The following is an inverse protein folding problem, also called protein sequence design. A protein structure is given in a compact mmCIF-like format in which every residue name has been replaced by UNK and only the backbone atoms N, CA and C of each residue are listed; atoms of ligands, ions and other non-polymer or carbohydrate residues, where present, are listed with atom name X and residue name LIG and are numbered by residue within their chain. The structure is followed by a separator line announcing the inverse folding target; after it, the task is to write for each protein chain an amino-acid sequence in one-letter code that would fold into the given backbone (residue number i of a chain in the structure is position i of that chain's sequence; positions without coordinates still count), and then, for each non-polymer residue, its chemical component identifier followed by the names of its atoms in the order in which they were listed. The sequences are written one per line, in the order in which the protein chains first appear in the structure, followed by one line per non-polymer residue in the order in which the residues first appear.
data_IF_039282588722
#
_entry.id   IF_039282588722
#
_cell.length_a   1.000
_cell.length_b   1.000
_cell.length_c   1.000
_cell.angle_alpha   90.00
_cell.angle_beta   90.00
_cell.angle_gamma   90.00
#
_symmetry.space_group_name_H-M   'P 1'
#
loop_
_entity.id
_entity.type
_entity.pdbx_description
1 polymer ?
#
# COMPACT_ATOMS: atom_id res chain seq x y z
N UNK A 1 4.73 -19.91 -10.31
CA UNK A 1 4.08 -19.69 -11.75
C UNK A 1 3.13 -18.50 -11.37
N UNK A 2 4.05 -16.90 -11.73
CA UNK A 2 3.04 -15.62 -12.06
C UNK A 2 2.48 -15.39 -13.39
N UNK A 3 1.12 -15.91 -13.47
CA UNK A 3 0.54 -16.01 -14.74
C UNK A 3 -0.01 -14.40 -14.50
N UNK A 4 0.54 -13.36 -15.76
CA UNK A 4 0.01 -12.56 -16.13
C UNK A 4 -1.51 -12.57 -16.31
N UNK A 5 -1.62 -11.39 -15.07
CA UNK A 5 -2.78 -10.67 -14.29
C UNK A 5 -2.75 -9.19 -14.10
N UNK A 6 -2.00 -8.40 -15.22
CA UNK A 6 -1.62 -7.41 -15.06
C UNK A 6 -2.86 -5.79 -15.82
N UNK A 7 -3.81 -5.48 -14.60
CA UNK A 7 -4.66 -5.02 -14.95
C UNK A 7 -4.55 -3.30 -14.88
N UNK A 8 -3.42 -2.71 -14.05
CA UNK A 8 -3.05 -1.50 -14.16
C UNK A 8 -2.08 -1.59 -16.03
N UNK A 9 -2.44 -0.21 -16.83
CA UNK A 9 -1.99 -0.33 -17.83
C UNK A 9 -0.43 -0.08 -17.33
N UNK A 10 0.73 -0.64 -17.84
CA UNK A 10 2.09 -0.46 -17.60
C UNK A 10 2.16 0.83 -17.79
N UNK A 11 2.23 1.90 -16.69
CA UNK A 11 2.96 3.31 -16.82
C UNK A 11 4.70 3.24 -17.54
N UNK A 12 5.21 3.92 -18.42
CA UNK A 12 6.43 3.98 -17.81
C UNK A 12 6.88 4.83 -16.83
N UNK A 13 7.01 4.23 -16.32
CA UNK A 13 7.83 5.16 -15.00
C UNK A 13 9.20 5.83 -15.00
N UNK A 14 9.91 5.45 -15.79
CA UNK A 14 11.33 5.64 -16.22
C UNK A 14 11.60 7.55 -16.09
N UNK A 15 10.71 8.28 -16.46
CA UNK A 15 10.97 9.42 -16.25
C UNK A 15 10.34 9.63 -15.16
N UNK A 16 9.89 9.16 -13.77
CA UNK A 16 9.80 9.18 -11.87
C UNK A 16 11.07 10.01 -11.75
N UNK A 17 11.56 10.31 -11.87
CA UNK A 17 13.22 10.99 -11.02
C UNK A 17 13.10 12.13 -11.08
N UNK A 18 14.06 13.02 -9.56
CA UNK A 18 14.06 14.59 -10.26
C UNK A 18 15.19 14.96 -10.78
N UNK A 19 14.57 15.96 -11.70
CA UNK A 19 15.66 16.58 -13.05
C UNK A 19 17.00 16.82 -12.47
N UNK A 20 17.87 16.69 -11.11
CA UNK A 20 18.77 17.13 -10.87
C UNK A 20 19.72 15.65 -11.07
N UNK A 21 18.89 14.62 -11.45
CA UNK A 21 19.28 12.93 -11.54
C UNK A 21 20.07 12.73 -12.88
N UNK A 22 19.03 13.79 -13.92
CA UNK A 22 19.09 13.77 -15.03
C UNK A 22 19.91 14.75 -15.57
N UNK A 23 20.58 15.72 -15.10
CA UNK A 23 21.86 16.71 -15.38
C UNK A 23 22.87 16.61 -14.75
N UNK A 24 22.69 15.46 -13.47
CA UNK A 24 24.12 14.79 -13.49
C UNK A 24 24.51 13.45 -14.01
N UNK A 25 23.68 12.85 -15.22
CA UNK A 25 23.50 12.06 -15.57
C UNK A 25 24.55 12.43 -16.99
N UNK A 26 24.05 13.47 -17.53
CA UNK A 26 24.28 14.47 -19.08
C UNK A 26 25.56 14.65 -18.50
N UNK A 27 26.28 15.08 -17.45
CA UNK A 27 27.20 15.68 -16.99
C UNK A 27 28.12 14.50 -16.67
N UNK A 28 27.70 13.48 -16.28
CA UNK A 28 28.51 12.10 -16.41
C UNK A 28 28.71 11.49 -18.00
N UNK A 29 28.02 11.75 -18.76
CA UNK A 29 27.93 11.83 -20.00
C UNK A 29 28.96 12.40 -20.67
N UNK A 30 29.03 13.64 -20.49
CA UNK A 30 29.82 14.55 -21.27
C UNK A 30 31.14 14.39 -21.19
N UNK A 31 31.22 14.08 -19.33
CA UNK A 31 32.91 13.99 -18.84
C UNK A 31 33.41 12.62 -19.10
N UNK A 32 32.72 11.84 -19.70
CA UNK A 32 32.94 10.26 -20.28
C UNK A 32 33.38 9.55 -18.71
N UNK A 33 32.21 9.62 -17.65
CA UNK A 33 32.34 8.95 -16.84
C UNK A 33 31.07 7.83 -16.39
N UNK A 34 30.23 7.95 -17.44
CA UNK A 34 29.20 7.33 -17.67
C UNK A 34 29.37 5.73 -17.63
N UNK A 35 30.16 4.90 -17.52
CA UNK A 35 30.56 3.69 -16.92
C UNK A 35 31.29 3.07 -15.89
N UNK A 36 31.43 4.41 -14.95
CA UNK A 36 32.29 4.12 -13.43
C UNK A 36 31.38 3.84 -12.49
N UNK A 37 31.83 2.75 -11.81
CA UNK A 37 30.79 2.24 -11.20
C UNK A 37 30.88 2.86 -9.71
N UNK A 38 29.52 2.79 -9.47
CA UNK A 38 28.94 3.08 -8.17
C UNK A 38 28.34 2.07 -7.40
N UNK A 39 28.28 2.50 -5.88
CA UNK A 39 27.47 1.45 -5.09
C UNK A 39 26.63 2.33 -4.18
N UNK A 40 25.68 2.07 -3.97
CA UNK A 40 24.45 3.32 -3.29
C UNK A 40 23.66 2.11 -2.64
N UNK A 41 23.12 2.38 -1.32
CA UNK A 41 22.44 1.92 -0.69
C UNK A 41 20.95 2.73 -0.30
N UNK A 42 20.31 1.88 0.06
CA UNK A 42 18.93 2.59 0.19
C UNK A 42 18.84 2.23 1.59
N UNK A 43 18.43 2.99 2.75
CA UNK A 43 18.48 2.90 4.48
C UNK A 43 17.49 4.07 5.23
N UNK A 44 17.18 3.55 6.19
CA UNK A 44 16.50 4.54 6.74
C UNK A 44 17.08 5.44 7.93
N UNK A 45 17.30 6.63 8.24
CA UNK A 45 17.74 7.44 9.40
C UNK A 45 16.78 7.21 10.34
N UNK A 46 18.09 7.07 11.68
CA UNK A 46 17.12 7.25 12.68
C UNK A 46 16.20 8.36 13.05
N UNK A 47 14.98 7.75 13.68
CA UNK A 47 14.24 9.40 14.31
C UNK A 47 13.76 8.54 15.59
N UNK A 48 13.48 9.32 16.13
CA UNK A 48 13.49 9.30 17.94
C UNK A 48 12.02 8.40 18.28
N UNK A 49 10.85 8.17 17.00
CA UNK A 49 10.26 7.48 17.34
C UNK A 49 10.02 6.10 16.46
N UNK A 50 10.90 5.73 15.40
CA UNK A 50 11.07 4.83 14.67
C UNK A 50 12.64 4.34 15.16
N UNK A 51 12.39 3.19 15.92
CA UNK A 51 13.40 1.85 15.99
C UNK A 51 13.74 1.55 15.59
N UNK A 52 13.34 0.61 14.92
CA UNK A 52 13.25 -0.36 13.85
C UNK A 52 12.14 -0.30 12.49
N UNK A 53 12.11 -0.99 11.19
CA UNK A 53 11.49 -0.57 10.04
C UNK A 53 11.36 -1.91 9.41
N UNK A 54 9.95 -2.52 9.10
CA UNK A 54 9.87 -3.50 8.32
C UNK A 54 10.04 -3.29 6.48
N UNK A 55 11.06 -3.77 6.25
CA UNK A 55 11.31 -3.46 5.11
C UNK A 55 9.99 -3.99 3.81
N UNK A 56 10.15 -3.30 2.82
CA UNK A 56 8.50 -3.28 2.10
C UNK A 56 8.61 -2.84 0.99
N UNK A 57 8.29 -3.14 -0.40
CA UNK A 57 8.21 -2.17 -1.33
C UNK A 57 9.13 -2.87 -2.34
N UNK A 58 10.20 -3.79 -1.68
CA UNK A 58 11.67 -4.54 -2.97
C UNK A 58 11.18 -4.74 -4.21
N UNK A 59 10.11 -5.80 -4.23
CA UNK A 59 9.61 -6.49 -5.29
C UNK A 59 9.49 -5.34 -6.27
N UNK A 60 8.49 -4.32 -6.25
CA UNK A 60 7.97 -2.98 -6.67
C UNK A 60 9.29 -2.16 -7.18
N UNK A 61 10.09 -2.45 -6.36
CA UNK A 61 11.52 -1.33 -7.03
C UNK A 61 12.45 -2.31 -7.77
N UNK A 62 11.96 -3.29 -7.57
CA UNK A 62 12.84 -4.31 -8.76
C UNK A 62 12.34 -4.26 -10.13
N UNK A 63 11.25 -4.50 -10.04
CA UNK A 63 9.94 -4.13 -11.20
C UNK A 63 10.73 -3.05 -12.20
N UNK A 64 10.39 -1.67 -11.19
CA UNK A 64 10.70 -0.65 -11.88
C UNK A 64 12.03 -0.57 -12.46
N UNK A 65 12.88 -0.82 -11.86
CA UNK A 65 14.44 -0.87 -12.33
C UNK A 65 14.81 -1.55 -13.76
N UNK A 66 14.17 -2.87 -13.68
CA UNK A 66 13.81 -4.36 -14.33
C UNK A 66 12.89 -3.19 -15.70
N UNK A 67 12.46 -2.85 -15.70
CA UNK A 67 11.55 -2.44 -16.79
C UNK A 67 11.56 -0.42 -17.23
N UNK A 68 12.91 -0.35 -16.38
CA UNK A 68 13.58 0.77 -17.12
C UNK A 68 13.75 0.84 -18.61
N UNK A 69 13.07 2.03 -19.43
CA UNK A 69 13.43 1.97 -20.89
C UNK A 69 12.76 3.12 -21.13
N UNK A 70 13.57 4.10 -21.86
CA UNK A 70 13.31 5.44 -22.93
C UNK A 70 12.98 5.51 -24.35
N UNK A 71 11.71 5.50 -24.26
CA UNK A 71 11.28 5.56 -25.52
C UNK A 71 10.93 6.80 -26.08
N UNK A 72 10.18 7.03 -27.44
CA UNK A 72 9.98 8.00 -28.40
C UNK A 72 9.41 9.10 -27.44
N UNK A 73 8.48 8.95 -26.98
CA UNK A 73 8.03 10.60 -25.87
C UNK A 73 8.58 10.80 -25.36
N UNK A 74 9.27 10.23 -24.11
CA UNK A 74 10.39 10.88 -23.16
C UNK A 74 11.68 11.33 -23.79
N UNK A 75 11.91 10.39 -24.63
CA UNK A 75 13.17 11.43 -25.53
C UNK A 75 13.25 12.81 -25.99
N UNK A 76 11.17 12.71 -26.66
CA UNK A 76 10.63 14.25 -27.46
C UNK A 76 10.92 15.08 -25.97
N UNK A 77 10.42 14.37 -24.77
CA UNK A 77 9.81 15.39 -23.87
C UNK A 77 11.03 15.84 -23.30
N UNK A 78 12.34 15.10 -23.27
CA UNK A 78 13.87 15.56 -22.22
C UNK A 78 14.20 16.59 -23.65
N UNK A 79 14.37 16.47 -24.97
CA UNK A 79 14.38 17.14 -25.40
C UNK A 79 14.07 18.40 -25.62
N UNK A 80 12.48 18.69 -25.69
CA UNK A 80 12.40 20.02 -25.22
C UNK A 80 12.27 20.85 -24.44
N UNK A 81 13.06 20.25 -23.14
CA UNK A 81 13.34 21.44 -22.12
C UNK A 81 14.79 21.62 -22.28
N UNK A 82 15.41 21.40 -23.75
CA UNK A 82 16.72 22.45 -24.00
C UNK A 82 17.79 22.11 -22.79
N UNK A 83 18.00 21.21 -22.05
CA UNK A 83 18.69 21.00 -21.33
C UNK A 83 19.63 19.94 -21.55
N UNK A 84 19.39 19.47 -22.42
CA UNK A 84 20.33 18.31 -22.83
C UNK A 84 20.99 17.53 -23.84
N UNK A 85 22.23 16.97 -23.88
CA UNK A 85 23.18 17.22 -25.18
C UNK A 85 22.35 16.16 -25.65
N UNK A 86 22.44 16.27 -27.38
CA UNK A 86 21.67 15.24 -27.92
C UNK A 86 22.33 13.93 -28.20
N UNK A 87 23.65 14.02 -27.77
CA UNK A 87 24.39 12.50 -28.07
C UNK A 87 23.85 11.93 -26.38
N UNK A 88 23.94 12.46 -25.73
CA UNK A 88 23.37 12.16 -24.37
C UNK A 88 21.72 11.66 -24.62
N UNK A 89 21.24 11.95 -25.39
CA UNK A 89 19.54 11.98 -25.14
C UNK A 89 19.65 10.41 -26.47
N UNK A 90 20.48 10.61 -27.28
CA UNK A 90 20.86 9.62 -28.11
C UNK A 90 21.36 8.00 -27.02
N UNK A 91 22.13 8.20 -26.19
CA UNK A 91 22.72 7.12 -25.06
C UNK A 91 21.54 6.44 -24.23
N UNK A 92 20.35 7.55 -23.80
CA UNK A 92 19.68 7.29 -23.48
C UNK A 92 18.48 6.49 -24.27
N UNK A 93 18.44 6.26 -25.06
CA UNK A 93 17.38 5.45 -26.35
C UNK A 93 17.98 4.13 -26.11
N UNK A 94 18.92 3.53 -25.51
CA UNK A 94 19.57 2.25 -25.47
C UNK A 94 20.24 1.87 -23.71
N UNK A 95 19.69 2.72 -23.24
CA UNK A 95 20.39 2.15 -21.61
C UNK A 95 19.37 1.29 -21.49
N UNK A 96 19.79 0.33 -20.47
CA UNK A 96 19.18 -0.58 -20.14
C UNK A 96 19.59 -0.34 -18.34
N UNK A 97 19.45 -1.11 -16.92
CA UNK A 97 19.97 -1.14 -16.56
C UNK A 97 20.31 -2.89 -16.76
N UNK A 98 21.84 -2.64 -16.39
CA UNK A 98 23.27 -3.71 -16.48
C UNK A 98 24.10 -3.91 -14.92
N UNK A 99 23.38 -3.38 -13.90
CA UNK A 99 23.99 -3.55 -12.72
C UNK A 99 23.25 -4.77 -11.65
N UNK A 100 23.70 -4.91 -10.27
CA UNK A 100 23.47 -5.62 -9.89
C UNK A 100 22.56 -5.45 -8.59
N UNK A 101 21.47 -5.69 -8.00
CA UNK A 101 20.58 -5.02 -6.81
C UNK A 101 21.14 -6.54 -6.10
N UNK A 102 21.22 -5.60 -4.74
CA UNK A 102 21.09 -6.71 -3.37
C UNK A 102 20.25 -6.10 -2.58
N UNK A 103 18.99 -6.71 -2.18
CA UNK A 103 17.98 -6.49 -1.31
C UNK A 103 17.79 -7.88 -0.01
N UNK A 104 17.28 -6.86 1.54
CA UNK A 104 16.93 -8.24 2.58
C UNK A 104 15.69 -8.75 1.79
N UNK A 105 15.03 -9.82 2.33
CA UNK A 105 13.69 -10.17 1.82
C UNK A 105 12.74 -9.22 2.75
N UNK A 106 11.31 -8.80 1.51
CA UNK A 106 10.66 -8.16 2.31
C UNK A 106 9.80 -9.08 3.46
N UNK A 107 9.34 -7.93 4.60
CA UNK A 107 9.08 -8.14 5.52
C UNK A 107 10.31 -8.11 6.79
N UNK A 108 11.17 -8.40 6.14
CA UNK A 108 12.32 -8.30 7.37
C UNK A 108 12.93 -6.95 8.18
N UNK A 109 13.02 -7.22 9.31
CA UNK A 109 13.08 -5.92 10.67
C UNK A 109 14.64 -5.67 10.11
N UNK A 110 14.75 -4.15 9.79
CA UNK A 110 16.00 -3.36 10.04
C UNK A 110 16.20 -2.25 10.58
N UNK A 111 17.25 -2.11 10.82
CA UNK A 111 17.21 -1.20 11.61
C UNK A 111 18.32 0.34 11.22
N UNK A 112 18.16 1.48 11.87
CA UNK A 112 18.60 2.85 11.39
C UNK A 112 20.06 2.73 11.19
N UNK A 113 20.58 2.95 9.71
CA UNK A 113 21.77 2.90 8.60
C UNK A 113 22.03 1.33 8.32
N UNK A 114 21.34 0.47 8.72
CA UNK A 114 21.42 -1.13 7.61
C UNK A 114 21.22 -0.73 6.16
N UNK A 115 22.04 -1.25 5.27
CA UNK A 115 21.58 -1.05 4.10
C UNK A 115 19.96 -2.39 3.75
N UNK A 116 18.77 -1.71 3.64
CA UNK A 116 17.82 -2.69 2.97
C UNK A 116 18.03 -2.81 1.55
N UNK A 117 18.74 -2.00 0.82
CA UNK A 117 18.45 -2.01 -1.17
C UNK A 117 20.15 -1.74 -1.33
N UNK A 118 20.74 -2.54 -2.12
CA UNK A 118 21.95 -1.83 -2.32
C UNK A 118 22.30 -2.14 -4.21
N UNK A 119 22.59 -1.41 -4.83
CA UNK A 119 22.67 -0.84 -5.73
C UNK A 119 24.40 -0.99 -6.27
N UNK A 120 24.66 -1.55 -7.04
CA UNK A 120 26.28 -1.84 -7.59
C UNK A 120 25.89 -1.80 -9.38
N UNK A 121 26.26 -0.78 -9.82
CA UNK A 121 26.02 -0.40 -11.40
C UNK A 121 27.14 0.90 -12.05
N UNK A 122 26.89 1.18 -13.35
CA UNK A 122 27.47 2.44 -13.91
C UNK A 122 26.66 3.58 -13.53
N UNK A 123 27.64 4.44 -12.90
CA UNK A 123 27.00 5.86 -12.40
C UNK A 123 25.57 6.01 -12.64
N UNK A 124 25.49 6.36 -14.24
CA UNK A 124 24.46 7.15 -14.91
C UNK A 124 23.00 5.84 -14.56
N UNK A 125 23.36 4.80 -14.11
CA UNK A 125 22.07 3.83 -14.34
C UNK A 125 21.95 3.75 -12.71
N UNK A 126 22.88 3.92 -11.89
CA UNK A 126 22.87 3.87 -10.79
C UNK A 126 21.67 5.22 -9.83
N UNK A 127 22.17 6.29 -10.47
CA UNK A 127 21.90 7.72 -10.30
C UNK A 127 20.63 7.65 -10.67
N UNK A 128 19.91 6.83 -12.10
CA UNK A 128 18.51 7.47 -12.52
C UNK A 128 17.68 6.67 -11.29
N UNK A 129 18.38 6.14 -10.88
CA UNK A 129 16.56 4.77 -10.25
C UNK A 129 16.54 5.63 -9.04
N UNK A 130 17.45 6.45 -8.01
CA UNK A 130 17.54 7.05 -6.65
C UNK A 130 15.96 7.29 -6.51
N UNK A 131 15.70 8.18 -7.07
CA UNK A 131 14.54 8.85 -6.68
C UNK A 131 13.23 8.11 -6.81
N UNK A 132 12.70 7.40 -7.50
CA UNK A 132 11.49 6.37 -7.92
C UNK A 132 12.26 5.04 -6.62
N UNK A 133 13.33 4.17 -6.23
CA UNK A 133 13.23 3.24 -5.68
C UNK A 133 13.29 4.06 -4.48
N UNK A 134 13.82 5.15 -4.05
CA UNK A 134 13.07 5.74 -2.49
C UNK A 134 11.87 5.97 -2.03
N UNK A 135 11.09 6.67 -3.36
CA UNK A 135 9.75 7.06 -2.97
C UNK A 135 8.77 5.26 -2.61
N UNK A 136 9.27 4.84 -3.61
CA UNK A 136 8.54 2.85 -3.43
C UNK A 136 8.86 2.29 -1.86
N UNK A 137 10.26 2.28 -2.06
CA UNK A 137 10.75 1.86 -0.58
C UNK A 137 10.00 2.39 0.89
N UNK A 138 10.45 3.46 0.68
CA UNK A 138 9.71 4.91 1.71
C UNK A 138 8.22 4.32 2.53
N UNK A 139 7.21 4.89 1.07
CA UNK A 139 5.62 4.24 1.19
C UNK A 139 6.03 3.22 2.24
N UNK A 140 6.39 1.82 1.53
CA UNK A 140 5.39 0.47 1.64
C UNK A 140 6.21 0.19 2.94
N UNK A 141 7.14 0.46 3.16
CA UNK A 141 8.34 0.40 4.52
C UNK A 141 7.40 1.42 5.48
N UNK A 142 7.21 2.65 5.43
CA UNK A 142 6.44 3.26 6.48
C UNK A 142 5.14 2.29 6.92
N UNK A 143 4.54 2.03 6.12
CA UNK A 143 2.91 1.62 6.14
C UNK A 143 2.78 0.16 6.88
N UNK A 144 4.25 -0.84 6.10
CA UNK A 144 4.20 -2.11 7.15
C UNK A 144 4.59 -1.79 8.17
N UNK A 145 5.71 -1.06 8.60
CA UNK A 145 6.07 -0.62 9.63
C UNK A 145 4.54 -0.41 10.77
N UNK A 146 4.04 0.44 10.29
CA UNK A 146 2.75 1.00 11.28
C UNK A 146 1.72 -0.72 11.59
N UNK A 147 1.76 -1.25 10.22
CA UNK A 147 1.04 -1.83 10.98
C UNK A 147 1.52 -3.44 11.58
N UNK A 148 2.29 -3.47 11.55
CA UNK A 148 3.44 -4.63 12.03
C UNK A 148 3.18 -4.26 13.60
N UNK A 149 3.46 -2.53 14.26
CA UNK A 149 3.14 -2.13 15.28
C UNK A 149 1.64 -2.60 15.80
N UNK A 150 0.54 -2.21 14.79
CA UNK A 150 -0.87 -2.45 15.17
C UNK A 150 -1.32 -3.69 15.29
N UNK A 151 -0.98 -5.20 14.36
CA UNK A 151 -0.81 -6.45 14.59
C UNK A 151 -0.45 -6.62 15.85
N UNK A 152 0.74 -6.38 16.34
CA UNK A 152 1.68 -6.48 17.54
C UNK A 152 0.96 -6.12 18.85
N UNK A 153 -0.02 -5.08 18.93
CA UNK A 153 -0.96 -4.39 19.69
C UNK A 153 -1.62 -5.06 19.92
N UNK A 154 -2.57 -6.02 18.38
CA UNK A 154 -4.12 -6.63 18.74
C UNK A 154 -4.09 -8.56 19.29
N UNK A 155 -2.31 -8.67 19.03
CA UNK A 155 -2.31 -9.66 20.51
C UNK A 155 -3.22 -10.91 19.73
N UNK A 156 -2.78 -10.76 18.54
CA UNK A 156 -3.20 -11.78 17.62
C UNK A 156 -4.95 -11.87 17.06
N UNK A 157 -5.58 -10.99 17.08
CA UNK A 157 -6.54 -10.48 16.97
C UNK A 157 -6.44 -10.51 15.59
N UNK A 158 -7.75 -10.36 14.71
CA UNK A 158 -7.72 -9.49 12.89
C UNK A 158 -7.78 -8.61 13.09
N UNK A 159 -6.53 -7.78 12.17
CA UNK A 159 -6.26 -6.26 11.74
C UNK A 159 -6.63 -6.23 10.14
N UNK A 160 -7.55 -5.64 9.97
CA UNK A 160 -7.90 -5.63 8.20
C UNK A 160 -7.79 -3.97 7.74
N UNK A 161 -7.02 -3.94 6.86
CA UNK A 161 -6.34 -2.52 6.64
C UNK A 161 -7.82 -2.01 5.57
N UNK A 162 -8.03 -0.36 6.16
CA UNK A 162 -9.18 0.62 5.34
C UNK A 162 -9.01 1.59 5.05
N UNK A 163 -7.65 1.73 5.08
CA UNK A 163 -6.64 3.12 4.43
C UNK A 163 -6.80 3.52 3.10
N UNK A 164 -7.57 2.75 2.14
CA UNK A 164 -7.52 3.44 0.94
C UNK A 164 -8.26 4.98 0.70
N UNK A 165 -9.79 5.41 1.01
CA UNK A 165 -9.97 6.58 0.90
C UNK A 165 -9.13 7.72 1.60
N UNK A 166 -8.14 7.19 2.46
CA UNK A 166 -8.02 8.44 3.19
C UNK A 166 -5.75 8.60 2.60
N UNK A 167 -5.47 7.00 1.76
CA UNK A 167 -4.31 7.61 1.11
C UNK A 167 -3.84 8.56 0.28
N UNK A 168 -2.42 9.10 -0.18
CA UNK A 168 -2.55 9.80 -0.81
C UNK A 168 -2.32 9.53 -2.73
N UNK A 169 -3.27 9.42 -2.73
CA UNK A 169 -3.54 8.89 -4.16
C UNK A 169 -4.01 7.40 -4.64
N UNK A 170 -4.51 7.28 -5.57
CA UNK A 170 -4.90 5.55 -5.78
C UNK A 170 -3.62 4.73 -5.81
N UNK A 171 -2.31 5.03 -6.35
CA UNK A 171 -1.05 3.73 -6.23
C UNK A 171 -0.77 3.71 -4.47
N UNK A 172 -0.66 4.97 -3.59
CA UNK A 172 -0.30 4.79 -2.15
C UNK A 172 -1.78 4.23 -1.76
N UNK A 173 -3.38 3.77 -2.21
CA UNK A 173 -3.57 3.23 -1.88
C UNK A 173 -4.01 1.87 -1.65
N UNK A 174 -3.53 1.40 -2.92
CA UNK A 174 -2.76 -0.08 -3.57
C UNK A 174 -1.81 -0.76 -3.21
N UNK A 175 -0.45 0.00 -2.84
CA UNK A 175 0.63 -0.23 -2.77
C UNK A 175 0.48 -0.21 -0.88
N UNK A 176 -0.29 0.30 -0.42
CA UNK A 176 -0.55 0.33 1.05
C UNK A 176 -0.97 -0.72 1.25
N UNK A 177 -1.85 -1.03 1.10
CA UNK A 177 -2.90 -2.19 1.31
C UNK A 177 -1.76 -3.73 1.17
N UNK A 178 -1.47 -3.62 0.21
CA UNK A 178 -0.23 -4.39 -0.31
C UNK A 178 0.89 -4.71 1.47
N UNK A 179 1.58 -3.68 1.44
CA UNK A 179 2.32 -3.32 2.46
C UNK A 179 1.59 -3.31 4.13
N UNK A 180 0.36 -3.09 4.49
CA UNK A 180 0.05 -3.83 5.38
C UNK A 180 -0.03 -5.18 6.07
N UNK A 181 -0.27 -5.78 4.55
CA UNK A 181 -0.81 -7.41 4.69
C UNK A 181 0.85 -8.07 4.95
N UNK A 182 2.02 -7.49 4.54
CA UNK A 182 3.07 -7.34 4.62
C UNK A 182 2.93 -7.59 6.41
N UNK A 183 2.84 -6.52 6.53
CA UNK A 183 2.81 -5.91 8.30
C UNK A 183 1.92 -6.48 9.07
N UNK A 184 1.45 -7.77 8.81
CA UNK A 184 0.60 -8.81 9.04
C UNK A 184 -0.72 -8.55 9.27
N UNK A 185 -1.42 -7.45 8.83
CA UNK A 185 -3.00 -7.61 8.62
C UNK A 185 -3.18 -8.39 7.74
N UNK A 186 -4.94 -9.07 8.05
CA UNK A 186 -5.39 -10.16 7.56
C UNK A 186 -6.03 -10.17 6.19
N UNK A 187 -6.75 -9.00 6.52
CA UNK A 187 -7.30 -8.55 4.79
C UNK A 187 -7.21 -7.00 4.52
N UNK A 188 -7.51 -6.46 3.54
CA UNK A 188 -7.75 -5.24 3.13
C UNK A 188 -9.24 -5.27 2.20
N UNK A 189 -9.98 -3.82 2.35
CA UNK A 189 -11.43 -3.33 1.84
C UNK A 189 -11.04 -2.95 0.63
N UNK A 190 -10.03 -3.04 0.16
CA UNK A 190 -9.70 -2.29 -1.28
C UNK A 190 -9.47 -3.48 -2.55
N UNK A 191 -10.43 -3.74 -3.24
CA UNK A 191 -10.77 -4.41 -4.36
C UNK A 191 -9.46 -5.02 -4.99
N UNK A 192 -9.11 -3.69 -5.81
CA UNK A 192 -8.57 -4.05 -6.47
C UNK A 192 -6.75 -4.74 -6.20
N UNK A 193 -6.46 -4.25 -5.22
CA UNK A 193 -5.47 -4.94 -4.53
C UNK A 193 -5.66 -6.45 -3.92
N UNK A 194 -6.96 -6.38 -3.63
CA UNK A 194 -6.91 -7.77 -3.69
C UNK A 194 -6.68 -8.42 -4.78
N UNK A 195 -7.10 -8.50 -6.34
CA UNK A 195 -7.13 -8.73 -7.49
C UNK A 195 -5.34 -8.61 -7.44
N UNK A 196 -4.69 -7.68 -7.74
CA UNK A 196 -3.55 -7.66 -7.85
C UNK A 196 -2.54 -8.42 -7.11
N UNK A 197 -2.96 -8.27 -5.93
CA UNK A 197 -1.31 -8.83 -4.84
C UNK A 197 -2.60 -10.54 -4.06
N UNK A 198 -3.41 -10.82 -4.73
CA UNK A 198 -3.72 -12.27 -4.26
C UNK A 198 -4.22 -12.21 -3.00
N UNK A 199 -4.56 -11.03 -1.88
CA UNK A 199 -4.71 -10.86 -0.51
C UNK A 199 -6.62 -10.99 -0.31
N UNK A 200 -6.76 -11.41 0.55
CA UNK A 200 -8.12 -11.48 1.12
C UNK A 200 -8.80 -10.26 1.79
N UNK A 201 -10.48 -9.64 0.62
CA UNK A 201 -10.75 -8.46 0.71
C UNK A 201 -11.63 -8.80 1.73
N UNK A 202 -12.07 -7.77 2.55
CA UNK A 202 -13.08 -8.04 3.69
C UNK A 202 -14.00 -6.42 3.81
N UNK A 203 -15.05 -6.39 4.37
CA UNK A 203 -15.25 -5.51 4.18
C UNK A 203 -17.16 -5.49 5.03
N UNK A 204 -17.77 -4.34 5.20
CA UNK A 204 -19.05 -4.37 5.56
C UNK A 204 -19.57 -3.52 4.73
N UNK A 205 -20.96 -3.25 5.41
CA UNK A 205 -21.98 -2.03 5.16
C UNK A 205 -21.26 -0.39 5.88
N UNK A 206 -21.66 0.24 4.84
CA UNK A 206 -21.31 1.95 5.69
C UNK A 206 -22.78 2.55 6.00
N UNK A 207 -22.41 3.70 6.96
CA UNK A 207 -23.32 4.50 7.72
C UNK A 207 -24.75 5.03 6.41
N UNK A 208 -24.27 4.98 5.10
CA UNK A 208 -24.86 5.64 4.40
C UNK A 208 -26.38 4.40 4.04
N UNK A 209 -26.06 3.25 4.23
CA UNK A 209 -26.81 2.13 4.17
C UNK A 209 -27.97 2.05 5.10
N UNK A 210 -27.50 2.27 6.44
CA UNK A 210 -28.67 2.71 7.65
C UNK A 210 -29.52 3.72 7.20
N UNK A 211 -28.69 4.55 6.86
CA UNK A 211 -29.84 5.79 6.36
C UNK A 211 -30.23 5.58 5.44
N UNK A 212 -30.51 5.13 4.49
CA UNK A 212 -31.22 5.10 2.99
C UNK A 212 -32.86 3.94 3.48
N UNK A 213 -32.67 3.87 4.43
CA UNK A 213 -34.20 2.84 4.87
C UNK A 213 -34.79 3.53 6.11
N UNK A 214 -36.15 3.32 6.31
CA UNK A 214 -37.26 3.84 7.03
C UNK A 214 -36.30 3.82 8.76
N UNK A 215 -35.87 2.94 8.92
CA UNK A 215 -35.26 2.76 10.39
C UNK A 215 -34.11 1.85 10.43
N UNK A 216 -33.68 2.06 11.68
CA UNK A 216 -31.90 1.18 11.28
C UNK A 216 -31.99 -0.48 11.60
N UNK A 217 -33.31 -1.03 12.34
CA UNK A 217 -33.65 -2.03 12.21
C UNK A 217 -34.32 -2.72 11.04
N UNK A 218 -34.85 -2.28 10.04
CA UNK A 218 -35.43 -2.56 8.64
C UNK A 218 -34.03 -2.55 7.67
N UNK A 219 -33.04 -1.83 8.04
CA UNK A 219 -31.77 -1.80 7.18
C UNK A 219 -30.68 -3.15 7.86
N UNK A 220 -30.92 -3.32 8.74
CA UNK A 220 -30.05 -4.40 9.49
C UNK A 220 -30.89 -5.36 8.71
N UNK A 221 -32.21 -5.38 8.93
CA UNK A 221 -32.61 -6.98 8.54
C UNK A 221 -32.43 -7.32 7.05
N UNK A 222 -32.86 -6.17 6.24
CA UNK A 222 -31.92 -5.89 5.02
C UNK A 222 -31.16 -7.18 4.70
N UNK A 223 -29.83 -6.26 5.41
CA UNK A 223 -28.15 -6.66 4.98
C UNK A 223 -28.30 -8.05 5.12
N UNK A 224 -29.37 -8.38 6.57
CA UNK A 224 -28.86 -10.06 7.10
C UNK A 224 -29.44 -10.91 6.07
N UNK A 225 -30.96 -10.61 5.31
CA UNK A 225 -31.66 -11.36 3.99
C UNK A 225 -30.68 -11.28 3.37
N UNK A 226 -29.86 -10.55 2.86
CA UNK A 226 -28.86 -10.72 1.29
C UNK A 226 -27.38 -11.19 2.02
N UNK A 227 -27.07 -11.29 3.42
CA UNK A 227 -25.56 -11.83 3.36
C UNK A 227 -26.00 -12.81 5.27
N UNK A 228 -26.72 -13.92 4.66
CA UNK A 228 -26.99 -14.23 6.39
C UNK A 228 -25.72 -14.43 7.15
N UNK A 229 -24.81 -15.22 6.28
CA UNK A 229 -23.75 -15.88 7.18
C UNK A 229 -22.37 -14.89 6.95
N UNK A 230 -22.72 -13.99 6.43
CA UNK A 230 -21.96 -12.81 6.17
C UNK A 230 -22.32 -11.40 7.43
N UNK A 231 -22.79 -11.61 8.17
CA UNK A 231 -23.77 -10.46 8.69
C UNK A 231 -22.85 -9.95 9.73
N UNK A 232 -22.43 -8.88 9.47
CA UNK A 232 -21.75 -7.49 10.48
C UNK A 232 -22.31 -6.34 9.79
N UNK A 233 -22.85 -6.10 11.32
CA UNK A 233 -23.87 -4.84 11.51
C UNK A 233 -22.89 -3.55 12.00
N UNK A 234 -22.81 -3.00 11.49
CA UNK A 234 -22.48 -1.26 11.91
C UNK A 234 -23.68 -0.59 12.50
N UNK A 235 -23.09 -0.19 13.98
CA UNK A 235 -24.04 -0.06 15.06
C UNK A 235 -24.02 1.39 15.65
N UNK A 236 -23.15 2.47 14.80
CA UNK A 236 -23.01 3.47 15.53
C UNK A 236 -23.73 5.00 14.62
N UNK A 237 -24.30 4.40 13.54
CA UNK A 237 -25.01 5.16 12.66
C UNK A 237 -26.02 6.43 13.33
N UNK A 238 -26.82 5.98 14.72
CA UNK A 238 -27.52 6.95 15.43
C UNK A 238 -27.15 6.95 17.11
N UNK A 239 -27.37 5.96 18.01
CA UNK A 239 -26.83 5.79 18.66
C UNK A 239 -26.65 4.53 19.28
N UNK A 240 -25.47 4.06 19.67
CA UNK A 240 -24.62 3.05 19.56
C UNK A 240 -25.73 2.00 20.86
N UNK A 241 -25.57 2.70 21.92
CA UNK A 241 -26.00 1.70 23.11
C UNK A 241 -27.88 1.57 23.40
N UNK A 242 -28.52 2.91 22.72
CA UNK A 242 -29.67 2.94 23.05
C UNK A 242 -30.23 2.78 21.88
N UNK A 243 -29.68 2.16 20.42
CA UNK A 243 -30.41 1.95 19.49
C UNK A 243 -29.53 0.50 18.53
N UNK A 244 -28.43 0.70 17.73
CA UNK A 244 -27.57 0.27 17.59
C UNK A 244 -27.34 -1.12 18.01
N UNK A 245 -26.65 -1.63 18.71
CA UNK A 245 -26.46 -2.76 19.95
C UNK A 245 -27.98 -3.30 20.01
N UNK A 246 -28.90 -2.58 20.40
CA UNK A 246 -30.42 -3.70 20.72
C UNK A 246 -30.91 -4.19 19.80
N UNK A 247 -31.22 -3.38 18.60
CA UNK A 247 -31.39 -3.60 16.99
C UNK A 247 -30.47 -4.76 16.52
N UNK A 248 -29.32 -5.10 16.45
CA UNK A 248 -28.46 -5.82 16.02
C UNK A 248 -28.99 -7.24 16.76
N UNK A 249 -28.88 -7.00 18.20
CA UNK A 249 -28.97 -8.53 19.19
C UNK A 249 -30.43 -8.70 18.36
N UNK A 250 -31.64 -8.16 18.09
CA UNK A 250 -32.54 -8.78 17.24
C UNK A 250 -32.33 -9.43 16.15
N UNK A 251 -31.58 -9.04 15.52
CA UNK A 251 -31.48 -9.61 14.38
C UNK A 251 -30.56 -10.66 13.91
N UNK A 252 -29.86 -10.77 15.26
CA UNK A 252 -28.79 -11.54 15.19
C UNK A 252 -29.77 -13.04 16.01
N UNK A 253 -30.56 -12.46 16.82
CA UNK A 253 -31.47 -13.58 16.92
C UNK A 253 -32.60 -14.30 16.03
N UNK A 254 -33.16 -13.46 15.00
CA UNK A 254 -33.93 -13.84 14.29
C UNK A 254 -33.09 -14.84 13.44
N UNK A 255 -31.84 -14.40 12.77
CA UNK A 255 -30.97 -15.03 12.02
C UNK A 255 -30.52 -16.75 13.00
N UNK A 256 -30.07 -16.78 14.01
CA UNK A 256 -29.85 -18.00 15.13
C UNK A 256 -31.04 -18.48 14.97
N UNK A 257 -32.37 -18.21 14.82
CA UNK A 257 -33.48 -18.81 14.94
C UNK A 257 -33.90 -19.56 13.52
N UNK A 258 -33.17 -19.44 12.33
CA UNK A 258 -33.00 -19.40 11.08
C UNK A 258 -31.68 -20.34 11.23
N UNK A 259 -30.81 -20.71 12.19
CA UNK A 259 -29.56 -21.88 11.55
C UNK A 259 -28.50 -20.89 11.14
N UNK A 260 -28.45 -19.77 10.96
CA UNK A 260 -27.83 -18.73 10.82
C UNK A 260 -26.82 -18.32 11.86
N UNK A 261 -25.52 -18.37 11.43
CA UNK A 261 -24.44 -17.29 12.63
C UNK A 261 -24.02 -16.10 12.03
N UNK A 262 -24.30 -15.00 12.72
CA UNK A 262 -23.64 -14.07 12.25
C UNK A 262 -22.30 -13.61 12.97
N UNK A 263 -21.70 -12.89 12.30
CA UNK A 263 -19.94 -12.13 12.55
C UNK A 263 -20.27 -11.61 13.72
N UNK A 264 -20.90 -10.39 14.00
CA UNK A 264 -20.93 -9.55 15.30
C UNK A 264 -21.43 -8.13 14.64
N UNK A 265 -20.88 -7.22 15.67
CA UNK A 265 -20.85 -5.83 15.31
C UNK A 265 -19.42 -4.54 14.55
N UNK A 266 -19.77 -3.72 14.25
CA UNK A 266 -19.13 -2.96 13.98
C UNK A 266 -18.96 -1.37 14.85
N UNK A 267 -18.29 -1.14 15.43
CA UNK A 267 -18.14 0.59 16.21
C UNK A 267 -17.29 1.00 15.35
N UNK A 268 -17.31 2.58 14.44
CA UNK A 268 -16.63 3.13 13.99
C UNK A 268 -16.03 4.46 14.40
N UNK A 269 -17.21 5.08 15.34
CA UNK A 269 -16.86 6.50 16.08
C UNK A 269 -17.08 6.33 17.82
N UNK A 270 -16.90 7.44 18.25
CA UNK A 270 -16.84 7.38 20.04
C UNK A 270 -15.50 7.19 20.74
N UNK A 271 -15.83 6.88 21.99
CA UNK A 271 -14.49 6.05 22.38
C UNK A 271 -15.08 4.67 22.44
N UNK A 272 -13.85 4.10 21.43
CA UNK A 272 -14.48 3.05 21.07
C UNK A 272 -14.09 1.64 21.97
N UNK A 273 -13.21 2.15 23.04
CA UNK A 273 -13.03 0.89 24.50
C UNK A 273 -13.85 1.28 25.23
N UNK A 274 -14.84 2.57 25.64
CA UNK A 274 -15.72 2.25 26.23
C UNK A 274 -17.13 1.77 25.83
N UNK A 275 -17.33 2.03 24.29
CA UNK A 275 -18.69 1.44 23.62
C UNK A 275 -18.55 -0.06 23.65
N UNK A 276 -17.11 -0.74 23.29
CA UNK A 276 -16.97 -2.50 23.56
C UNK A 276 -17.49 -2.97 24.24
N UNK A 277 -16.82 -2.20 25.58
CA UNK A 277 -16.94 -2.70 26.75
C UNK A 277 -18.70 -3.20 27.06
N UNK A 278 -19.18 -1.80 27.14
CA UNK A 278 -20.54 -1.56 27.13
C UNK A 278 -21.73 -2.73 26.27
N UNK A 279 -21.25 -2.86 25.39
CA UNK A 279 -21.96 -3.52 23.87
C UNK A 279 -21.66 -5.09 24.51
N UNK A 280 -20.63 -5.50 24.86
CA UNK A 280 -20.28 -7.01 25.10
C UNK A 280 -21.06 -7.12 26.40
N UNK A 281 -21.59 -6.21 27.62
CA UNK A 281 -22.36 -6.51 29.04
C UNK A 281 -23.65 -6.56 28.24
N UNK A 282 -24.22 -6.17 27.04
CA UNK A 282 -25.51 -6.22 26.74
C UNK A 282 -26.06 -7.42 26.10
#
# INVERSE_FOLDING_TARGET
NYTDGNHMEKRNLTLLTDLYELTMMNGYYLKGKADEVAVFDVFFRRKELITYSLAAGLEQAADYVLGLHFGEGEIAYLKSLNLFDEGFLNYLKTLKFSGDIYSVPEGTVVFPGEPIFTVKAPVIEAQLIETAVLNIINHQTLIATKSAKVCGAAKGDNVMEFGLRRAQGPDAGIYGARAAIIGGCNSTSNVLAGEMFSVPVSGTHAHSWVMNFPSELEAFRAYADIYPDATLLLVDTYDTLKSGVPNAIKVFDELRAKGKKPLGIRIDSGDLAYLTKQARKM
#
